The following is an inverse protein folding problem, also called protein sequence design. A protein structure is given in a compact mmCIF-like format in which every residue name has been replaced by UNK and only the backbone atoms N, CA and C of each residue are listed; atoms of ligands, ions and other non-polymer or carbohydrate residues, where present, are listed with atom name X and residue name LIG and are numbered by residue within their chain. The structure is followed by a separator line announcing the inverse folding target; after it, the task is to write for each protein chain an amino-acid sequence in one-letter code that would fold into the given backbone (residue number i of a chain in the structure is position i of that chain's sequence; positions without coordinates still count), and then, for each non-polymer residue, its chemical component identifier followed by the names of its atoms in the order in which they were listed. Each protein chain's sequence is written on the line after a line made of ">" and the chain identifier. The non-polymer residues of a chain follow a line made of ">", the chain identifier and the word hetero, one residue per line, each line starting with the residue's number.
data_IF_934038316430
#
_entry.id   IF_934038316430
#
_cell.length_a   1.000
_cell.length_b   1.000
_cell.length_c   1.000
_cell.angle_alpha   90.00
_cell.angle_beta   90.00
_cell.angle_gamma   90.00
#
_symmetry.space_group_name_H-M   'P 1'
#
loop_
_entity.id
_entity.type
_entity.pdbx_description
1 polymer ?
#
# COMPACT_ATOMS: atom_id res chain seq x y z
N UNK A 1 -61.47 -39.88 -14.61
CA UNK A 1 -61.15 -38.70 -14.75
C UNK A 1 -61.67 -37.29 -14.45
N UNK A 2 -62.89 -37.35 -13.97
CA UNK A 2 -63.56 -35.81 -13.44
C UNK A 2 -62.43 -35.72 -11.83
N UNK A 3 -62.00 -36.76 -10.98
CA UNK A 3 -61.61 -36.52 -9.44
C UNK A 3 -59.99 -36.36 -10.26
N UNK A 4 -59.62 -36.91 -11.39
CA UNK A 4 -57.87 -36.65 -11.63
C UNK A 4 -57.57 -35.49 -12.14
N UNK A 5 -58.36 -34.79 -12.87
CA UNK A 5 -58.09 -33.29 -13.41
C UNK A 5 -58.32 -32.29 -12.12
N UNK A 6 -59.22 -32.80 -10.73
CA UNK A 6 -59.54 -31.83 -9.85
C UNK A 6 -58.46 -31.76 -8.86
N UNK A 7 -57.45 -32.92 -8.69
CA UNK A 7 -56.27 -33.40 -8.36
C UNK A 7 -55.26 -32.51 -8.72
N UNK A 8 -55.32 -32.80 -10.02
CA UNK A 8 -53.86 -32.01 -10.84
C UNK A 8 -54.28 -30.23 -10.77
N UNK A 9 -55.63 -30.02 -11.42
CA UNK A 9 -55.84 -28.68 -10.47
C UNK A 9 -55.68 -27.77 -9.13
N UNK A 10 -55.69 -29.15 -7.96
CA UNK A 10 -55.56 -28.40 -6.97
C UNK A 10 -53.42 -28.32 -6.61
N UNK A 11 -52.96 -29.45 -7.23
CA UNK A 11 -51.72 -29.47 -7.38
C UNK A 11 -50.97 -27.92 -7.86
N UNK A 12 -51.54 -27.89 -9.23
CA UNK A 12 -50.97 -26.50 -10.31
C UNK A 12 -51.55 -25.13 -8.97
N UNK A 13 -52.44 -25.15 -8.40
CA UNK A 13 -52.98 -24.01 -7.36
C UNK A 13 -52.23 -23.97 -6.20
N UNK A 14 -51.69 -25.02 -6.15
CA UNK A 14 -50.69 -24.92 -4.48
C UNK A 14 -49.15 -24.43 -5.00
N UNK A 15 -48.87 -25.27 -5.85
CA UNK A 15 -47.46 -24.80 -6.47
C UNK A 15 -47.51 -23.01 -7.11
N UNK A 16 -49.03 -22.79 -7.49
CA UNK A 16 -48.79 -21.15 -7.95
C UNK A 16 -48.73 -20.03 -6.67
N UNK A 17 -49.67 -20.57 -5.67
CA UNK A 17 -49.33 -20.14 -4.50
C UNK A 17 -48.12 -20.41 -3.96
N UNK A 18 -47.34 -20.99 -3.69
CA UNK A 18 -46.28 -21.96 -3.08
C UNK A 18 -45.13 -21.00 -3.62
N UNK A 19 -45.36 -20.39 -5.04
CA UNK A 19 -43.74 -19.62 -6.01
C UNK A 19 -44.65 -17.85 -5.75
N UNK A 20 -46.03 -17.77 -6.01
CA UNK A 20 -46.28 -16.18 -5.28
C UNK A 20 -45.94 -16.02 -4.05
N UNK A 21 -45.98 -16.86 -3.10
CA UNK A 21 -45.83 -15.99 -1.76
C UNK A 21 -44.14 -16.54 -1.54
N UNK A 22 -43.38 -17.04 -1.98
CA UNK A 22 -41.87 -17.01 -2.23
C UNK A 22 -41.22 -15.88 -2.58
N UNK A 23 -42.01 -15.79 -3.98
CA UNK A 23 -41.53 -14.04 -4.75
C UNK A 23 -42.03 -12.82 -3.72
N UNK A 24 -43.06 -13.36 -2.74
CA UNK A 24 -43.21 -11.92 -1.65
C UNK A 24 -42.23 -12.19 -0.79
N UNK A 25 -41.88 -13.24 -0.20
CA UNK A 25 -40.99 -13.25 0.58
C UNK A 25 -39.91 -12.69 0.22
N UNK A 26 -38.89 -13.00 -0.74
CA UNK A 26 -37.97 -12.53 -1.54
C UNK A 26 -37.70 -11.13 -2.28
N UNK A 27 -39.35 -10.59 -2.18
CA UNK A 27 -39.19 -9.19 -2.42
C UNK A 27 -38.76 -8.40 -1.50
N UNK A 28 -39.66 -8.80 -0.36
CA UNK A 28 -39.37 -8.17 1.29
C UNK A 28 -37.98 -8.36 2.09
N UNK A 29 -37.66 -9.64 1.88
CA UNK A 29 -35.94 -9.81 2.33
C UNK A 29 -35.07 -8.34 0.99
N UNK A 30 -35.11 -7.80 0.01
CA UNK A 30 -34.84 -7.31 -1.04
C UNK A 30 -34.97 -6.11 -0.03
N UNK A 31 -35.93 -5.93 -0.14
CA UNK A 31 -36.34 -4.30 0.28
C UNK A 31 -35.56 -3.97 1.89
N UNK A 32 -35.78 -4.96 2.62
CA UNK A 32 -35.18 -4.31 4.08
C UNK A 32 -33.85 -4.63 3.95
N UNK A 33 -33.18 -5.52 3.13
CA UNK A 33 -31.69 -4.97 2.57
C UNK A 33 -31.13 -4.02 2.18
N UNK A 34 -31.99 -3.42 1.31
CA UNK A 34 -31.78 -2.32 0.39
C UNK A 34 -32.13 -1.14 1.54
N UNK A 35 -33.18 -1.25 2.66
CA UNK A 35 -33.28 -0.36 3.47
C UNK A 35 -32.33 0.17 4.36
N UNK A 36 -31.73 -1.41 4.95
CA UNK A 36 -30.31 -1.32 5.93
C UNK A 36 -29.17 -0.57 4.94
N UNK A 37 -28.81 -0.80 3.98
CA UNK A 37 -27.71 -0.32 3.34
C UNK A 37 -28.16 0.95 3.09
N UNK A 38 -28.91 1.62 3.11
CA UNK A 38 -29.06 3.08 3.23
C UNK A 38 -29.13 3.62 4.45
N UNK A 39 -29.12 3.16 5.31
CA UNK A 39 -29.26 3.63 6.86
C UNK A 39 -28.14 3.29 7.00
N UNK A 40 -27.09 2.38 6.85
CA UNK A 40 -25.66 2.36 6.70
C UNK A 40 -24.74 3.52 6.35
N UNK A 41 -25.64 3.49 4.79
CA UNK A 41 -25.13 5.12 4.73
C UNK A 41 -25.41 6.33 4.61
N UNK A 42 -26.12 6.68 6.53
CA UNK A 42 -26.49 7.39 6.82
C UNK A 42 -28.10 7.78 6.20
N UNK A 43 -28.77 7.37 5.38
CA UNK A 43 -29.88 7.75 4.67
C UNK A 43 -31.23 7.46 5.11
N UNK A 44 -32.25 8.02 5.29
CA UNK A 44 -33.51 7.57 5.41
C UNK A 44 -33.58 7.00 6.91
N UNK A 45 -32.82 8.18 7.87
CA UNK A 45 -32.93 7.63 9.62
C UNK A 45 -34.24 8.04 10.18
N UNK A 46 -35.35 8.63 9.85
CA UNK A 46 -36.28 9.60 10.04
C UNK A 46 -37.24 8.60 11.21
N UNK A 47 -37.25 6.93 10.90
CA UNK A 47 -37.87 6.33 11.85
C UNK A 47 -37.34 5.09 12.42
N UNK A 48 -35.93 5.79 12.56
CA UNK A 48 -35.01 5.17 13.77
C UNK A 48 -35.06 5.17 15.37
N UNK A 49 -35.35 4.90 16.42
CA UNK A 49 -35.27 5.20 17.45
C UNK A 49 -33.73 5.58 18.30
N UNK A 50 -33.64 6.04 19.33
CA UNK A 50 -32.16 6.65 20.11
C UNK A 50 -31.46 5.20 19.99
N UNK A 51 -32.11 4.34 20.72
CA UNK A 51 -31.22 2.71 20.61
C UNK A 51 -30.65 2.10 19.29
N UNK A 52 -31.87 2.03 18.31
CA UNK A 52 -31.48 1.84 16.90
C UNK A 52 -30.22 2.75 15.98
N UNK A 53 -30.12 3.92 16.50
CA UNK A 53 -29.47 4.76 15.94
C UNK A 53 -28.10 4.56 16.67
N UNK A 54 -28.18 4.78 17.55
CA UNK A 54 -26.63 3.80 18.45
C UNK A 54 -26.54 2.65 18.15
N UNK A 55 -26.96 1.58 18.17
CA UNK A 55 -26.84 0.32 17.65
C UNK A 55 -26.09 0.68 16.12
N UNK A 56 -26.57 1.47 15.24
CA UNK A 56 -25.60 1.69 14.11
C UNK A 56 -24.76 2.56 13.80
N UNK A 57 -24.80 3.26 14.62
CA UNK A 57 -23.34 4.35 14.85
C UNK A 57 -22.21 3.22 15.77
N UNK A 58 -22.95 2.27 16.75
CA UNK A 58 -21.36 1.14 16.77
C UNK A 58 -21.19 0.38 16.10
N UNK A 59 -21.55 0.05 15.12
CA UNK A 59 -22.01 -0.93 13.85
C UNK A 59 -20.76 -0.28 13.43
N UNK A 60 -21.19 1.08 12.92
CA UNK A 60 -20.65 1.59 11.76
C UNK A 60 -18.87 2.07 12.35
N UNK A 61 -18.72 2.53 13.63
CA UNK A 61 -17.89 2.84 14.02
C UNK A 61 -16.93 1.91 14.14
N UNK A 62 -17.11 0.56 14.79
CA UNK A 62 -16.59 -0.96 14.99
C UNK A 62 -15.74 -0.92 13.26
N UNK A 63 -16.66 -1.15 13.03
CA UNK A 63 -16.35 -1.66 11.28
C UNK A 63 -15.32 -0.53 10.52
N UNK A 64 -15.44 0.92 10.95
CA UNK A 64 -14.50 1.23 10.29
C UNK A 64 -12.96 1.70 10.99
N UNK A 65 -13.12 1.11 12.60
CA UNK A 65 -11.86 0.89 13.08
C UNK A 65 -11.39 -0.53 12.57
N UNK A 66 -11.46 -1.44 12.10
CA UNK A 66 -11.51 -2.77 12.22
C UNK A 66 -10.67 -2.77 10.41
N UNK A 67 -11.49 -1.86 9.57
CA UNK A 67 -11.06 -1.60 8.08
C UNK A 67 -9.87 -0.62 8.21
N UNK A 68 -9.57 0.36 9.44
CA UNK A 68 -8.07 0.97 9.48
C UNK A 68 -7.42 0.51 9.50
N UNK A 69 -7.69 -0.27 11.32
CA UNK A 69 -6.35 -1.28 11.83
C UNK A 69 -6.02 -1.96 10.37
N UNK A 70 -7.01 -3.05 9.61
CA UNK A 70 -6.09 -3.61 8.57
C UNK A 70 -5.23 -2.76 7.70
N UNK A 71 -6.31 -1.35 7.37
CA UNK A 71 -5.07 -0.78 6.32
C UNK A 71 -4.04 -0.42 6.78
N UNK A 72 -3.56 -0.14 7.96
CA UNK A 72 -2.47 0.42 8.59
C UNK A 72 -1.52 -0.82 8.38
N UNK A 73 -2.16 -1.90 8.83
CA UNK A 73 -1.08 -2.93 8.96
C UNK A 73 -0.82 -3.47 7.42
N UNK A 74 -1.40 -3.65 6.69
CA UNK A 74 -0.97 -3.60 5.23
C UNK A 74 0.15 -2.27 4.59
N UNK A 75 -0.76 -1.17 5.38
CA UNK A 75 0.69 -0.14 4.85
C UNK A 75 2.42 -0.36 5.99
N UNK A 76 2.02 -1.06 6.93
CA UNK A 76 3.40 -1.12 8.01
C UNK A 76 4.27 -2.62 7.14
N UNK A 77 3.43 -3.54 6.47
CA UNK A 77 4.15 -4.33 5.69
C UNK A 77 4.43 -4.05 4.46
N UNK A 78 3.92 -3.46 3.95
CA UNK A 78 4.25 -2.58 2.44
C UNK A 78 5.56 -1.84 2.47
N UNK A 79 5.86 -0.90 3.89
CA UNK A 79 6.78 -0.29 4.18
C UNK A 79 8.39 -1.56 4.43
N UNK A 80 8.09 -2.25 5.21
CA UNK A 80 8.89 -3.31 5.59
C UNK A 80 9.32 -4.07 4.60
N UNK A 81 8.54 -4.36 3.75
CA UNK A 81 9.42 -5.51 2.64
C UNK A 81 9.72 -4.03 1.57
N UNK A 82 9.41 -2.67 0.90
CA UNK A 82 10.34 -1.77 0.80
C UNK A 82 11.07 -1.88 0.92
N UNK A 83 11.63 -1.66 2.61
CA UNK A 83 13.22 -1.27 3.01
C UNK A 83 13.67 -3.01 2.98
N UNK A 84 13.24 -3.72 3.08
CA UNK A 84 13.70 -5.00 2.80
C UNK A 84 14.69 -5.28 1.11
N UNK A 85 14.01 -4.88 0.50
CA UNK A 85 13.98 -4.20 -1.02
C UNK A 85 15.46 -3.23 -1.01
N UNK A 86 14.96 -2.42 -0.56
CA UNK A 86 15.59 -1.56 -0.52
C UNK A 86 17.81 -1.78 0.05
N UNK A 87 17.84 -2.62 1.03
CA UNK A 87 18.84 -2.69 1.41
C UNK A 87 19.06 -4.29 0.46
N UNK A 88 18.56 -4.96 -0.01
CA UNK A 88 19.03 -5.65 -0.53
C UNK A 88 20.24 -5.22 -2.12
N UNK A 89 19.18 -4.57 -3.17
CA UNK A 89 19.40 -3.66 -3.98
C UNK A 89 20.85 -2.83 -3.30
N UNK A 90 20.61 -1.81 -2.73
CA UNK A 90 21.82 -1.37 -2.17
C UNK A 90 22.94 -2.57 -1.63
N UNK A 91 22.94 -3.81 -0.90
CA UNK A 91 24.41 -4.81 -0.85
C UNK A 91 24.58 -5.03 -2.73
N UNK A 92 23.66 -5.21 -3.18
CA UNK A 92 24.13 -5.63 -4.54
C UNK A 92 24.88 -4.94 -5.16
N UNK A 93 24.42 -3.70 -4.93
CA UNK A 93 25.20 -2.20 -5.94
C UNK A 93 26.45 -1.79 -5.14
N UNK A 94 26.81 -2.18 -4.07
CA UNK A 94 27.83 -2.08 -3.57
C UNK A 94 28.67 -2.85 -3.48
N UNK A 95 28.53 -4.47 -3.55
CA UNK A 95 29.19 -5.31 -4.60
C UNK A 95 29.87 -5.36 -5.84
N UNK A 96 29.08 -4.88 -6.57
CA UNK A 96 29.41 -4.77 -8.42
C UNK A 96 30.02 -3.67 -7.84
N UNK A 97 29.74 -2.61 -7.78
CA UNK A 97 30.79 -1.82 -7.74
C UNK A 97 32.13 -2.13 -7.10
N UNK A 98 32.33 -2.71 -6.41
CA UNK A 98 33.58 -3.34 -5.79
C UNK A 98 34.43 -4.40 -6.95
N UNK A 99 33.67 -5.04 -7.14
CA UNK A 99 33.93 -6.08 -8.39
C UNK A 99 34.67 -5.27 -9.59
N UNK A 100 33.74 -4.08 -10.39
CA UNK A 100 33.83 -3.07 -11.24
C UNK A 100 35.40 -2.20 -11.15
N UNK A 101 35.53 -1.86 -9.70
CA UNK A 101 36.67 -1.70 -9.27
C UNK A 101 38.00 -2.39 -9.36
N UNK A 102 38.01 -3.76 -8.76
CA UNK A 102 39.35 -4.58 -9.08
C UNK A 102 39.42 -5.03 -10.68
N UNK A 103 38.32 -5.65 -11.22
CA UNK A 103 38.33 -5.56 -13.04
C UNK A 103 39.36 -4.43 -13.24
N UNK A 104 39.00 -2.99 -13.18
CA UNK A 104 39.63 -1.65 -13.72
C UNK A 104 40.91 -1.90 -13.00
N UNK A 105 41.33 -2.40 -11.78
CA UNK A 105 42.79 -2.09 -11.23
C UNK A 105 43.59 -3.31 -12.56
N UNK A 106 42.80 -4.62 -12.56
CA UNK A 106 43.27 -5.43 -13.03
C UNK A 106 43.91 -5.41 -14.67
N UNK A 107 42.63 -4.89 -15.35
CA UNK A 107 42.74 -4.13 -16.51
C UNK A 107 43.83 -3.01 -16.98
N UNK A 108 44.42 -2.42 -15.89
CA UNK A 108 45.34 -1.27 -15.69
C UNK A 108 47.13 -2.29 -15.31
N UNK A 109 46.95 -3.33 -14.75
CA UNK A 109 47.87 -4.13 -14.08
C UNK A 109 48.50 -5.02 -15.33
N UNK A 110 47.62 -5.48 -15.95
CA UNK A 110 47.76 -5.91 -17.65
C UNK A 110 48.06 -5.32 -18.29
N UNK A 111 47.88 -4.42 -18.59
CA UNK A 111 48.50 -2.88 -19.63
C UNK A 111 49.73 -2.96 -19.60
N UNK A 112 49.86 -2.44 -17.88
CA UNK A 112 51.50 -1.93 -17.81
C UNK A 112 51.93 -3.52 -18.23
N UNK A 113 51.69 -4.89 -17.99
CA UNK A 113 52.63 -5.69 -17.86
C UNK A 113 52.38 -6.02 -19.57
N UNK A 114 51.71 -6.09 -20.17
CA UNK A 114 51.90 -6.48 -21.93
C UNK A 114 52.82 -5.32 -22.49
N UNK A 115 52.12 -3.87 -22.47
CA UNK A 115 53.16 -2.58 -22.92
C UNK A 115 54.31 -1.89 -21.98
N UNK A 116 54.81 -2.21 -20.62
CA UNK A 116 55.77 -1.66 -20.43
C UNK A 116 56.91 -1.92 -20.49
N UNK A 117 57.25 -2.51 -21.29
CA UNK A 117 58.55 -2.92 -21.91
C UNK A 117 58.79 -1.64 -22.34
N UNK A 118 58.56 -0.66 -22.30
CA UNK A 118 59.55 0.75 -23.05
C UNK A 118 60.12 1.36 -22.05
N UNK A 119 61.52 1.46 -21.93
CA UNK A 119 62.27 2.53 -21.63
C UNK A 119 63.07 2.30 -20.21
N UNK A 120 64.18 1.32 -20.60
CA UNK A 120 65.38 1.61 -20.23
C UNK A 120 65.79 2.78 -20.55
N UNK A 121 65.79 4.21 -20.21
CA UNK A 121 66.83 4.98 -20.63
C UNK A 121 66.44 6.75 -19.64
N UNK A 122 66.86 7.07 -19.82
CA UNK A 122 66.73 8.42 -18.52
C UNK A 122 65.89 9.56 -19.11
N UNK A 123 65.76 9.99 -17.92
CA UNK A 123 65.61 11.18 -17.97
C UNK A 123 63.91 12.08 -17.59
N UNK A 124 63.26 12.59 -16.42
CA UNK A 124 62.81 13.58 -16.05
C UNK A 124 61.21 13.85 -17.47
N UNK A 125 60.45 13.30 -17.60
CA UNK A 125 59.84 13.93 -18.06
C UNK A 125 58.02 13.67 -17.41
N UNK A 126 57.35 14.26 -17.14
CA UNK A 126 56.05 14.38 -16.51
C UNK A 126 55.04 14.01 -18.01
N UNK A 127 54.78 12.91 -17.87
CA UNK A 127 53.46 12.44 -18.86
C UNK A 127 52.68 11.86 -18.06
N UNK A 128 51.35 12.93 -17.77
CA UNK A 128 50.01 12.55 -17.69
C UNK A 128 49.69 12.06 -19.08
N UNK A 129 49.77 10.76 -19.56
CA UNK A 129 49.43 10.15 -20.57
C UNK A 129 47.63 10.19 -20.40
N UNK A 130 46.78 11.28 -20.77
CA UNK A 130 45.55 11.09 -20.92
C UNK A 130 45.56 10.78 -22.47
N UNK A 131 44.86 9.76 -22.78
CA UNK A 131 44.51 8.91 -24.13
C UNK A 131 44.21 7.46 -23.56
N UNK A 132 42.81 7.42 -23.50
CA UNK A 132 41.67 7.28 -24.86
C UNK A 132 40.00 7.61 -24.49
N UNK A 133 39.71 8.15 -25.92
CA UNK A 133 37.96 8.73 -25.41
C UNK A 133 36.97 7.64 -24.85
N UNK A 134 36.35 8.23 -24.33
CA UNK A 134 34.86 7.89 -24.24
C UNK A 134 34.48 6.79 -23.03
N UNK A 135 34.73 6.57 -22.09
CA UNK A 135 33.17 6.60 -21.07
C UNK A 135 33.47 7.66 -20.29
N UNK A 136 32.47 8.51 -20.07
CA UNK A 136 31.93 10.07 -19.24
C UNK A 136 31.71 8.81 -17.99
N UNK A 137 32.25 8.96 -16.93
CA UNK A 137 31.98 8.45 -15.89
C UNK A 137 30.46 8.76 -15.23
N UNK A 138 29.54 7.92 -15.83
CA UNK A 138 28.06 8.15 -15.56
C UNK A 138 28.37 8.48 -14.05
N UNK A 139 28.71 9.24 -13.20
CA UNK A 139 28.49 9.35 -11.70
C UNK A 139 26.94 9.56 -11.31
N UNK A 140 26.07 8.47 -11.33
CA UNK A 140 24.67 8.45 -11.00
C UNK A 140 25.47 8.60 -9.55
N UNK A 141 25.17 9.97 -9.04
CA UNK A 141 24.81 10.36 -7.52
C UNK A 141 23.26 10.06 -7.20
N UNK A 142 22.82 9.22 -7.12
CA UNK A 142 21.48 9.27 -6.11
C UNK A 142 21.86 10.10 -5.10
N UNK A 143 20.69 11.25 -4.75
CA UNK A 143 21.07 12.24 -3.91
C UNK A 143 20.44 11.19 -2.73
N UNK A 144 21.64 10.68 -1.53
CA UNK A 144 21.87 10.15 0.01
C UNK A 144 20.53 10.63 0.46
N UNK A 145 19.48 10.04 0.99
CA UNK A 145 18.48 10.67 2.08
C UNK A 145 19.86 11.08 3.19
N UNK A 146 19.88 12.29 3.72
CA UNK A 146 19.92 12.91 4.33
C UNK A 146 20.46 12.04 5.61
N UNK A 147 21.73 11.23 5.97
CA UNK A 147 21.75 10.36 7.47
C UNK A 147 21.95 11.57 8.30
N UNK A 148 21.05 12.43 8.56
CA UNK A 148 20.59 12.91 10.15
C UNK A 148 20.84 12.29 10.95
N UNK A 149 21.93 12.27 11.61
CA UNK A 149 23.05 11.08 12.58
C UNK A 149 22.22 10.45 13.36
N UNK A 150 22.47 9.32 13.42
CA UNK A 150 22.01 7.82 14.58
C UNK A 150 21.32 8.22 15.75
N UNK A 151 20.02 8.82 15.41
CA UNK A 151 18.69 8.34 16.23
C UNK A 151 18.25 7.04 16.13
N UNK A 152 18.30 5.74 16.46
CA UNK A 152 17.20 4.93 15.92
C UNK A 152 16.15 5.80 15.73
N UNK A 153 15.21 5.90 14.59
CA UNK A 153 13.88 6.54 14.67
C UNK A 153 13.42 5.87 16.25
N UNK A 154 12.93 5.98 17.19
CA UNK A 154 12.45 5.48 18.03
C UNK A 154 10.82 5.07 16.97
N UNK A 155 10.38 3.80 17.36
CA UNK A 155 9.22 3.75 16.76
C UNK A 155 8.43 4.52 16.50
N UNK A 156 8.06 5.31 15.13
CA UNK A 156 6.86 6.16 15.37
C UNK A 156 5.53 5.36 15.33
N UNK A 157 5.36 4.74 16.34
CA UNK A 157 3.85 4.19 16.61
C UNK A 157 3.13 5.31 16.22
N UNK A 158 2.87 4.64 14.82
CA UNK A 158 1.38 5.62 13.95
C UNK A 158 0.51 5.28 14.48
N UNK A 159 0.65 6.53 15.31
CA UNK A 159 -0.60 7.08 16.14
C UNK A 159 -1.62 7.50 15.04
N UNK A 160 -2.50 6.13 14.86
CA UNK A 160 -3.63 5.98 14.21
C UNK A 160 -4.61 7.33 14.37
N UNK A 161 -5.72 7.12 13.46
CA UNK A 161 -6.43 8.49 13.16
C UNK A 161 -7.54 8.54 14.47
N UNK A 162 -6.91 7.93 15.57
CA UNK A 162 -7.63 7.93 17.07
C UNK A 162 -7.03 8.60 17.86
N UNK A 163 -6.53 9.91 17.21
CA UNK A 163 -5.89 11.14 18.66
C UNK A 163 -6.60 12.33 17.97
N UNK A 164 -7.38 12.52 17.00
CA UNK A 164 -8.52 14.08 16.49
C UNK A 164 -8.83 14.37 17.38
N UNK A 165 -9.03 13.77 18.86
CA UNK A 165 -10.56 14.13 19.51
C UNK A 165 -9.81 15.71 20.73
N UNK A 166 -8.66 16.09 20.10
CA UNK A 166 -7.89 17.52 21.24
C UNK A 166 -7.89 18.43 19.99
N UNK A 167 -8.10 18.70 19.35
CA UNK A 167 -7.99 19.92 18.55
C UNK A 167 -8.72 20.90 19.74
N UNK A 168 -7.61 22.15 19.80
CA UNK A 168 -8.56 23.41 20.43
C UNK A 168 -9.46 24.19 19.74
N UNK A 169 -10.86 24.06 20.63
CA UNK A 169 -11.72 24.61 19.99
C UNK A 169 -11.24 26.10 19.55
N UNK A 170 -10.82 26.78 18.43
CA UNK A 170 -10.95 28.01 18.24
C UNK A 170 -12.36 28.86 18.73
N UNK A 171 -11.73 29.33 20.13
CA UNK A 171 -12.53 31.01 20.00
C UNK A 171 -12.22 31.64 19.45
N UNK A 172 -13.63 32.02 19.08
CA UNK A 172 -14.31 33.09 17.77
C UNK A 172 -13.68 34.01 19.05
N UNK A 173 -13.19 34.91 18.97
CA UNK A 173 -13.10 36.67 19.37
C UNK A 173 -13.56 37.14 18.43
N UNK A 174 -14.59 37.14 18.54
CA UNK A 174 -15.64 38.81 18.42
C UNK A 174 -14.78 39.88 18.94
N UNK A 175 -14.60 40.00 17.92
CA UNK A 175 -13.99 42.10 18.20
C UNK A 175 -14.07 42.90 16.80
N UNK A 176 -14.53 43.24 17.26
CA UNK A 176 -15.05 44.81 15.66
C UNK A 176 -16.77 44.60 15.47
#
# INVERSE_FOLDING_TARGET
>A
MEEEAAVAAAAWLSLVRFWQAEAERLREELHNLQANHRQLLGQNLSGLDVNDLKDLENQLGTSLLDIRVKKDQILVDQIEELKRKESIMHNENVELKHELNTIRQEKVNLHRKVYGKQELNAGQSSVTMNSTDDEKEIRLELSQPQVAGNKQPKATEFRGFDEIHDLPKMSEKSDL
#
